data_IF_261961147643
#
_entry.id   IF_261961147643
#
_cell.length_a   1.000
_cell.length_b   1.000
_cell.length_c   1.000
_cell.angle_alpha   90.00
_cell.angle_beta   90.00
_cell.angle_gamma   90.00
#
_symmetry.space_group_name_H-M   'P 1'
#
loop_
_entity.id
_entity.type
_entity.pdbx_description
1 polymer ?
#
# COMPACT_ATOMS: atom_id res chain seq x y z
N UNK A 1 24.84 -26.65 -20.97
CA UNK A 1 24.07 -26.84 -19.93
C UNK A 1 22.93 -25.50 -20.27
N UNK A 2 21.97 -25.93 -20.68
CA UNK A 2 20.98 -24.72 -20.96
C UNK A 2 20.78 -24.05 -19.47
N UNK A 3 21.04 -22.41 -19.18
CA UNK A 3 20.41 -21.36 -18.58
C UNK A 3 19.06 -21.80 -18.64
N UNK A 4 18.32 -22.60 -17.43
CA UNK A 4 16.93 -22.45 -17.64
C UNK A 4 17.16 -21.14 -16.21
N UNK A 5 16.78 -20.15 -17.01
CA UNK A 5 16.34 -18.96 -15.96
C UNK A 5 14.37 -19.71 -16.00
N UNK A 6 14.36 -19.31 -14.68
CA UNK A 6 13.24 -19.75 -13.66
C UNK A 6 12.51 -18.34 -14.39
N UNK A 7 11.89 -18.54 -14.94
CA UNK A 7 10.33 -17.25 -14.67
C UNK A 7 9.45 -16.50 -14.26
N UNK A 8 9.44 -15.67 -14.49
CA UNK A 8 8.31 -14.76 -13.15
C UNK A 8 6.68 -15.61 -13.23
N UNK A 9 6.56 -16.39 -14.22
CA UNK A 9 5.19 -17.35 -14.05
C UNK A 9 5.45 -18.25 -13.00
N UNK A 10 6.43 -19.10 -13.21
CA UNK A 10 6.61 -20.30 -12.64
C UNK A 10 7.24 -19.83 -10.86
N UNK A 11 7.80 -18.68 -10.82
CA UNK A 11 8.04 -17.72 -9.29
C UNK A 11 6.78 -17.81 -8.84
N UNK A 12 5.54 -17.14 -9.72
CA UNK A 12 4.23 -16.37 -9.51
C UNK A 12 3.62 -18.05 -9.12
N UNK A 13 3.75 -18.94 -9.96
CA UNK A 13 2.59 -20.05 -9.37
C UNK A 13 3.12 -20.61 -8.43
N UNK A 14 4.74 -21.07 -7.97
CA UNK A 14 4.84 -21.67 -6.86
C UNK A 14 4.76 -21.02 -5.73
N UNK A 15 4.40 -19.62 -5.39
CA UNK A 15 4.63 -18.65 -4.46
C UNK A 15 3.09 -18.03 -4.30
N UNK A 16 2.36 -17.95 -5.50
CA UNK A 16 0.97 -17.48 -5.19
C UNK A 16 -0.30 -17.66 -3.44
N UNK A 17 0.01 -19.06 -3.42
CA UNK A 17 -0.40 -19.39 -1.86
C UNK A 17 0.03 -18.29 -0.65
N UNK A 18 1.79 -18.12 -1.01
CA UNK A 18 2.31 -17.58 0.36
C UNK A 18 1.77 -16.18 0.29
N UNK A 19 1.77 -15.18 -0.67
CA UNK A 19 1.33 -13.81 -1.06
C UNK A 19 -0.40 -13.75 -0.19
N UNK A 20 -0.94 -14.50 -0.92
CA UNK A 20 -2.17 -15.12 -0.22
C UNK A 20 -2.45 -15.20 1.04
N UNK A 21 -1.53 -15.87 1.93
CA UNK A 21 -1.41 -16.05 3.19
C UNK A 21 -0.88 -15.00 4.04
N UNK A 22 -0.14 -14.15 3.50
CA UNK A 22 0.34 -13.24 4.23
C UNK A 22 -0.86 -11.83 3.92
N UNK A 23 -1.14 -11.61 3.12
CA UNK A 23 -2.65 -11.08 3.07
C UNK A 23 -3.64 -11.12 3.73
N UNK A 24 -4.11 -12.39 4.34
CA UNK A 24 -5.34 -12.43 4.69
C UNK A 24 -4.85 -12.74 6.74
N UNK A 25 -3.04 -13.27 6.60
CA UNK A 25 -2.86 -13.19 7.99
C UNK A 25 -2.68 -11.68 8.32
N UNK A 26 -3.01 -10.37 7.61
CA UNK A 26 -2.50 -9.03 8.07
C UNK A 26 -3.99 -8.57 8.17
N UNK A 27 -5.03 -9.35 8.36
CA UNK A 27 -6.75 -8.57 7.96
C UNK A 27 -7.01 -7.37 7.61
N UNK A 28 -6.25 -7.40 6.30
CA UNK A 28 -6.76 -5.87 5.63
C UNK A 28 -7.48 -6.47 4.32
N UNK A 29 -8.39 -6.07 3.88
CA UNK A 29 -9.50 -5.93 3.16
C UNK A 29 -8.41 -5.46 1.70
N UNK A 30 -8.74 -6.18 0.71
CA UNK A 30 -8.02 -5.72 -0.64
C UNK A 30 -8.80 -6.10 -1.85
N UNK A 31 -9.30 -5.23 -1.63
CA UNK A 31 -11.23 -5.08 -2.40
C UNK A 31 -10.67 -5.41 -3.94
N UNK A 32 -9.33 -4.54 -4.58
CA UNK A 32 -8.95 -4.89 -5.94
C UNK A 32 -7.58 -5.46 -6.39
N UNK A 33 -7.06 -6.82 -5.21
CA UNK A 33 -5.96 -7.46 -5.03
C UNK A 33 -5.01 -6.16 -5.39
N UNK A 34 -4.50 -5.43 -5.17
CA UNK A 34 -3.56 -4.26 -5.80
C UNK A 34 -2.30 -5.12 -4.43
N UNK A 35 -2.63 -5.64 -3.31
CA UNK A 35 -0.93 -5.88 -2.36
C UNK A 35 -1.19 -6.94 -3.11
N UNK A 36 -2.33 -8.24 -3.15
CA UNK A 36 -1.56 -9.51 -3.72
C UNK A 36 -0.43 -9.08 -5.30
N UNK A 37 -1.32 -8.26 -6.11
CA UNK A 37 -0.02 -8.14 -7.54
C UNK A 37 1.12 -6.99 -6.41
N UNK A 38 1.28 -6.81 -5.65
CA UNK A 38 2.46 -5.72 -5.41
C UNK A 38 3.44 -6.90 -4.57
N UNK A 39 2.67 -7.94 -3.98
CA UNK A 39 3.60 -9.00 -3.09
C UNK A 39 3.83 -9.90 -4.54
N UNK A 40 3.61 -9.89 -5.40
CA UNK A 40 3.87 -11.08 -6.72
C UNK A 40 5.34 -10.41 -7.73
N UNK A 41 5.00 -8.71 -7.45
CA UNK A 41 5.99 -8.39 -7.90
C UNK A 41 7.53 -7.37 -7.07
N UNK A 42 7.31 -7.55 -5.63
CA UNK A 42 7.95 -7.71 -4.77
C UNK A 42 8.90 -8.95 -4.92
N UNK A 43 8.32 -10.31 -4.88
CA UNK A 43 8.96 -11.20 -4.78
C UNK A 43 9.80 -11.73 -5.93
N UNK A 44 9.37 -11.53 -7.55
CA UNK A 44 9.98 -11.41 -8.70
C UNK A 44 11.35 -10.24 -8.06
N UNK A 45 11.44 -9.10 -7.73
CA UNK A 45 12.24 -8.21 -7.51
C UNK A 45 13.43 -8.84 -6.88
N UNK A 46 13.00 -9.65 -5.94
CA UNK A 46 13.56 -9.95 -4.74
C UNK A 46 14.54 -11.53 -5.33
N UNK A 47 13.92 -12.27 -6.15
CA UNK A 47 14.15 -13.33 -7.32
C UNK A 47 15.52 -12.80 -7.59
N UNK A 48 15.40 -11.52 -8.68
CA UNK A 48 16.25 -11.26 -9.30
C UNK A 48 17.92 -10.33 -8.87
N UNK A 49 17.59 -10.61 -7.51
CA UNK A 49 18.90 -10.11 -6.99
C UNK A 49 18.84 -10.59 -5.47
N UNK A 50 18.09 -12.06 -5.45
CA UNK A 50 18.78 -13.12 -4.41
C UNK A 50 20.09 -13.73 -5.07
N UNK A 51 21.16 -14.04 -4.03
CA UNK A 51 22.17 -14.31 -4.18
C UNK A 51 22.06 -15.57 -2.92
N UNK A 52 22.31 -17.23 -3.63
CA UNK A 52 22.64 -18.43 -2.97
C UNK A 52 22.61 -18.36 -1.76
N UNK A 53 24.01 -17.17 -1.12
CA UNK A 53 24.54 -17.10 -0.02
C UNK A 53 23.66 -16.83 1.17
N UNK A 54 22.31 -15.79 0.86
CA UNK A 54 21.63 -14.97 1.89
C UNK A 54 20.93 -16.19 2.47
N UNK A 55 21.10 -17.52 1.91
CA UNK A 55 20.24 -18.13 3.06
C UNK A 55 18.92 -18.86 2.31
N UNK A 56 18.15 -19.57 2.60
CA UNK A 56 16.93 -20.27 1.53
C UNK A 56 16.52 -19.36 1.21
N UNK A 57 15.63 -19.32 -0.39
CA UNK A 57 14.91 -18.26 -0.93
C UNK A 57 13.65 -18.56 -0.37
N UNK A 58 13.07 -19.86 -0.16
CA UNK A 58 11.88 -19.32 0.77
C UNK A 58 11.73 -18.51 2.30
N UNK A 59 12.79 -18.44 2.53
CA UNK A 59 13.07 -17.77 3.88
C UNK A 59 12.93 -16.28 3.83
N UNK A 60 13.41 -15.90 2.74
CA UNK A 60 13.95 -14.77 1.73
C UNK A 60 12.81 -14.33 1.16
N UNK A 61 11.99 -14.62 0.99
CA UNK A 61 10.75 -14.43 0.10
C UNK A 61 9.46 -14.11 1.19
N UNK A 62 9.55 -14.70 2.37
CA UNK A 62 8.93 -14.50 3.35
C UNK A 62 8.93 -13.00 4.35
N UNK A 63 10.18 -12.84 4.42
CA UNK A 63 10.92 -11.86 4.90
C UNK A 63 10.38 -10.58 3.95
N UNK A 64 10.53 -10.67 2.43
CA UNK A 64 10.30 -9.39 1.59
C UNK A 64 8.79 -9.48 1.34
N UNK A 65 7.80 -10.41 0.88
CA UNK A 65 6.55 -10.25 1.11
C UNK A 65 5.74 -9.78 2.38
N UNK A 66 6.33 -10.02 3.63
CA UNK A 66 5.81 -10.06 5.04
C UNK A 66 5.90 -8.39 5.26
N UNK A 67 7.16 -8.09 4.68
CA UNK A 67 7.67 -6.68 4.94
C UNK A 67 6.96 -5.66 4.23
N UNK A 68 6.94 -6.33 2.70
CA UNK A 68 5.81 -5.19 1.69
C UNK A 68 4.83 -4.91 2.23
N UNK A 69 4.12 -6.16 2.74
CA UNK A 69 2.60 -5.57 3.18
C UNK A 69 2.13 -5.03 4.28
N UNK A 70 3.37 -5.20 5.25
CA UNK A 70 3.40 -4.05 6.26
C UNK A 70 3.26 -2.76 6.03
N UNK A 71 4.12 -2.43 5.05
CA UNK A 71 4.93 -1.35 4.52
C UNK A 71 3.40 -0.39 4.16
N UNK A 72 2.88 -1.09 2.98
CA UNK A 72 1.39 -0.70 2.29
C UNK A 72 0.61 -0.88 3.39
N UNK A 73 0.71 -1.48 4.24
CA UNK A 73 -0.36 -1.00 5.44
C UNK A 73 -0.25 -0.01 6.01
N UNK A 74 0.66 0.47 6.61
CA UNK A 74 1.49 1.89 6.76
C UNK A 74 1.45 2.80 6.00
N UNK A 75 1.35 3.08 4.84
CA UNK A 75 1.19 3.87 3.35
C UNK A 75 0.06 4.32 3.61
N UNK A 76 -1.09 3.20 3.62
CA UNK A 76 -2.42 3.43 3.61
C UNK A 76 -3.38 3.94 5.10
N UNK A 77 -2.50 3.67 6.36
CA UNK A 77 -2.96 4.51 7.28
C UNK A 77 -2.67 5.96 7.44
N UNK A 78 -1.28 6.17 6.85
CA UNK A 78 -1.29 7.97 6.51
C UNK A 78 -1.35 8.61 5.80
N UNK A 79 -2.05 7.82 4.41
CA UNK A 79 -3.12 8.28 3.14
C UNK A 79 -4.09 8.94 4.02
N UNK A 80 -5.21 7.86 4.50
CA UNK A 80 -6.39 8.08 5.17
C UNK A 80 -6.36 9.34 6.25
N UNK A 81 -5.04 9.21 7.37
CA UNK A 81 -4.84 10.25 7.93
C UNK A 81 -4.61 12.13 7.46
N UNK A 82 -4.12 12.07 6.18
CA UNK A 82 -3.61 13.39 5.57
C UNK A 82 -4.87 13.80 4.88
N UNK A 83 -5.53 12.74 4.30
CA UNK A 83 -6.87 12.75 3.86
C UNK A 83 -7.57 13.29 4.64
N UNK A 84 -8.12 12.89 5.74
CA UNK A 84 -9.14 13.23 7.22
C UNK A 84 -8.51 14.97 7.51
N UNK A 85 -7.64 14.91 7.64
CA UNK A 85 -6.98 16.25 7.84
C UNK A 85 -7.39 17.37 7.08
N UNK A 86 -6.70 17.14 5.60
CA UNK A 86 -6.81 17.98 4.43
C UNK A 86 -8.92 18.52 5.08
N UNK A 87 -9.57 17.43 4.79
CA UNK A 87 -11.18 17.63 4.50
C UNK A 87 -11.08 18.49 5.73
N UNK A 88 -10.90 18.17 7.33
CA UNK A 88 -10.98 18.99 8.44
C UNK A 88 -10.27 20.36 7.92
N UNK A 89 -9.42 20.70 7.24
CA UNK A 89 -9.10 21.89 6.63
C UNK A 89 -9.67 22.77 5.95
N UNK A 90 -10.32 22.06 4.63
CA UNK A 90 -10.94 22.58 3.55
C UNK A 90 -12.67 23.13 4.40
N UNK A 91 -12.97 22.24 5.35
CA UNK A 91 -14.04 22.80 6.39
C UNK A 91 -13.91 23.98 6.87
N UNK A 92 -12.90 23.84 7.77
CA UNK A 92 -12.54 25.24 8.72
C UNK A 92 -12.30 26.46 7.43
N UNK A 93 -11.71 26.22 6.58
CA UNK A 93 -11.71 27.17 5.51
C UNK A 93 -13.10 27.95 5.04
N UNK A 94 -13.93 26.96 4.78
CA UNK A 94 -15.11 27.39 4.24
C UNK A 94 -16.03 28.01 5.35
N UNK A 95 -15.96 26.96 6.37
CA UNK A 95 -16.69 27.75 7.54
C UNK A 95 -16.40 29.60 7.78
N UNK A 96 -14.83 29.52 7.96
CA UNK A 96 -14.53 30.97 8.05
C UNK A 96 -14.90 31.93 7.03
N UNK A 97 -14.97 31.41 5.89
CA UNK A 97 -15.70 32.15 4.20
C UNK A 97 -16.62 32.27 4.65
N UNK A 98 -17.63 31.77 5.12
CA UNK A 98 -18.96 32.32 5.18
C UNK A 98 -19.44 32.89 6.21
N UNK A 99 -19.08 32.76 7.93
CA UNK A 99 -18.95 33.79 8.91
C UNK A 99 -18.59 34.67 8.18
N UNK A 100 -17.44 35.49 7.44
CA UNK A 100 -16.68 36.66 6.79
C UNK A 100 -18.18 37.54 5.90
N UNK A 101 -18.30 36.20 5.14
CA UNK A 101 -19.39 36.86 4.19
C UNK A 101 -21.09 37.05 5.09
N UNK A 102 -21.12 36.27 5.50
CA UNK A 102 -22.55 36.69 6.65
C UNK A 102 -22.06 38.14 7.26
N UNK A 103 -21.11 38.34 7.93
CA UNK A 103 -20.88 39.83 8.67
C UNK A 103 -20.89 40.87 7.81
N UNK A 104 -20.36 40.93 6.71
CA UNK A 104 -20.25 41.80 5.68
C UNK A 104 -21.88 41.97 5.02
N UNK A 105 -22.22 40.96 5.09
CA UNK A 105 -23.89 41.33 4.53
C UNK A 105 -24.80 41.88 5.71
N UNK A 106 -24.16 42.34 7.27
CA UNK A 106 -24.70 43.32 7.87
C UNK A 106 -24.92 44.68 8.11
N UNK A 107 -23.19 44.40 7.39
CA UNK A 107 -22.80 46.08 7.38
C UNK A 107 -23.73 46.67 6.74
N UNK A 108 -24.52 46.43 5.63
CA UNK A 108 -24.99 46.97 4.50
C UNK A 108 -26.83 47.38 4.68
N UNK A 109 -27.24 46.94 5.39
CA UNK A 109 -28.41 47.01 6.14
C UNK A 109 -28.61 47.84 7.49
N UNK A 110 -27.93 48.95 7.74
CA UNK A 110 -27.89 50.07 8.33
C UNK A 110 -27.27 51.36 7.47
#
# INVERSE_FOLDING_TARGET
MKNHKITFEEIRNQNKRRVQYHNYKLNVKDSYQERHQEGLVTMWNAYERYHPDNGLLATYFNYVIRKRMFDLTRQKKEQVYEQHNAEHKLANHYHIKTINVAEDSQVYNT
#
